data_IF_680490458230
#
_entry.id   IF_680490458230
#
_cell.length_a   1.000
_cell.length_b   1.000
_cell.length_c   1.000
_cell.angle_alpha   90.00
_cell.angle_beta   90.00
_cell.angle_gamma   90.00
#
_symmetry.space_group_name_H-M   'P 1'
#
loop_
_entity.id
_entity.type
_entity.pdbx_description
1 polymer ?
#
# COMPACT_ATOMS: atom_id res chain seq x y z
N UNK A 1 -27.98 -3.25 -37.95
CA UNK A 1 -27.71 -1.86 -38.93
C UNK A 1 -27.84 -0.74 -37.96
N UNK A 2 -26.84 -0.20 -37.73
CA UNK A 2 -25.69 0.55 -37.80
C UNK A 2 -24.46 -0.20 -36.73
N UNK A 3 -23.35 -0.31 -37.70
CA UNK A 3 -21.73 -0.06 -36.91
C UNK A 3 -21.44 1.58 -36.61
N UNK A 4 -20.22 1.66 -35.34
CA UNK A 4 -19.49 2.70 -35.74
C UNK A 4 -18.49 1.95 -34.59
N UNK A 5 -17.07 2.16 -35.00
CA UNK A 5 -16.07 1.94 -35.03
C UNK A 5 -15.84 3.28 -34.11
N UNK A 6 -14.27 3.01 -32.94
CA UNK A 6 -13.91 3.84 -32.08
C UNK A 6 -12.46 3.37 -32.39
N UNK A 7 -11.88 4.32 -32.87
CA UNK A 7 -10.16 3.75 -33.57
C UNK A 7 -9.50 4.47 -32.14
N UNK A 8 -8.45 3.54 -32.47
CA UNK A 8 -7.00 3.95 -31.07
C UNK A 8 -6.49 4.79 -31.38
N UNK A 9 -6.24 5.98 -30.62
CA UNK A 9 -5.32 6.88 -30.29
C UNK A 9 -4.92 6.77 -29.59
N UNK A 10 -3.30 6.10 -29.86
CA UNK A 10 -2.22 6.17 -29.07
C UNK A 10 -1.46 7.66 -28.93
N UNK A 11 -1.38 8.01 -27.64
CA UNK A 11 -0.49 9.02 -27.73
C UNK A 11 0.78 9.01 -26.72
N UNK A 12 1.94 8.47 -27.40
CA UNK A 12 2.93 8.19 -26.44
C UNK A 12 3.21 9.20 -25.45
N UNK A 13 3.02 10.35 -24.45
CA UNK A 13 3.78 11.08 -23.84
C UNK A 13 5.47 10.84 -23.48
N UNK A 14 6.07 11.33 -24.46
CA UNK A 14 7.44 10.73 -23.71
C UNK A 14 7.67 12.69 -22.97
N UNK A 15 7.91 12.66 -21.28
CA UNK A 15 8.14 13.79 -20.48
C UNK A 15 9.77 13.92 -20.82
N UNK A 16 10.18 14.87 -21.95
CA UNK A 16 11.41 15.37 -21.67
C UNK A 16 11.91 16.45 -21.08
N UNK A 17 11.95 16.11 -19.20
CA UNK A 17 12.77 16.52 -18.53
C UNK A 17 13.45 16.53 -17.66
N UNK A 18 14.92 16.21 -18.14
CA UNK A 18 16.35 16.15 -17.47
C UNK A 18 17.60 17.06 -18.20
N UNK A 19 17.74 17.45 -17.39
CA UNK A 19 19.53 18.13 -17.92
C UNK A 19 20.44 17.02 -17.32
N UNK A 20 20.88 16.25 -17.99
CA UNK A 20 21.95 15.37 -17.35
C UNK A 20 23.78 16.25 -18.03
N UNK A 21 23.89 16.56 -17.38
CA UNK A 21 25.57 17.54 -17.46
C UNK A 21 26.51 16.74 -17.31
N UNK A 22 27.07 15.73 -17.73
CA UNK A 22 28.06 14.87 -17.46
C UNK A 22 29.46 15.92 -17.49
N UNK A 23 30.42 15.66 -16.15
CA UNK A 23 31.56 16.25 -15.95
C UNK A 23 32.10 14.53 -15.34
N UNK A 24 33.42 14.43 -16.25
CA UNK A 24 34.06 13.58 -15.68
C UNK A 24 35.08 14.45 -15.02
N UNK A 25 35.55 13.81 -13.63
CA UNK A 25 36.72 14.25 -12.67
C UNK A 25 37.41 13.15 -12.84
N UNK A 26 38.63 13.84 -14.17
CA UNK A 26 40.22 13.18 -14.45
C UNK A 26 40.85 13.83 -13.69
N UNK A 27 41.62 13.16 -12.18
CA UNK A 27 42.91 13.70 -11.28
C UNK A 27 44.31 13.85 -12.05
N UNK A 28 44.52 14.91 -12.35
CA UNK A 28 45.64 15.02 -12.01
C UNK A 28 46.07 16.67 -11.62
N UNK A 29 47.75 16.65 -10.88
CA UNK A 29 48.03 17.21 -9.42
C UNK A 29 49.01 18.15 -10.50
N UNK A 30 49.72 19.73 -9.66
CA UNK A 30 49.65 20.73 -10.80
C UNK A 30 50.68 21.28 -10.86
N UNK A 31 51.26 22.73 -11.61
CA UNK A 31 52.09 23.97 -10.66
C UNK A 31 52.01 25.21 -11.87
N UNK A 32 52.33 26.41 -11.68
CA UNK A 32 51.68 27.31 -11.75
C UNK A 32 51.86 28.23 -12.97
N UNK A 33 51.17 29.64 -13.14
CA UNK A 33 52.22 31.06 -12.76
C UNK A 33 51.15 32.20 -13.15
N UNK A 34 50.89 33.15 -12.61
CA UNK A 34 50.89 34.36 -12.29
C UNK A 34 49.72 35.14 -13.45
N UNK A 35 49.11 35.97 -12.54
CA UNK A 35 48.49 37.36 -12.40
C UNK A 35 48.13 38.06 -13.50
N UNK A 36 47.25 38.62 -13.73
CA UNK A 36 46.64 40.02 -13.50
C UNK A 36 45.48 40.22 -13.94
N UNK A 37 44.78 41.56 -13.55
CA UNK A 37 43.81 42.57 -13.44
C UNK A 37 42.43 42.54 -13.66
N UNK A 38 41.68 43.66 -12.88
CA UNK A 38 40.27 43.33 -12.82
C UNK A 38 39.38 44.12 -13.64
N UNK A 39 38.10 44.20 -14.07
CA UNK A 39 37.11 45.24 -13.80
C UNK A 39 36.15 44.60 -15.69
N UNK A 40 34.90 44.42 -15.50
CA UNK A 40 33.70 44.89 -15.81
C UNK A 40 33.17 44.75 -17.30
N UNK A 41 32.35 44.27 -17.68
CA UNK A 41 31.16 44.74 -18.73
C UNK A 41 29.76 43.80 -18.19
N UNK A 42 28.54 44.10 -17.53
CA UNK A 42 27.66 43.93 -17.92
C UNK A 42 26.88 44.52 -19.15
N UNK A 43 26.08 43.82 -20.05
CA UNK A 43 25.62 44.51 -21.03
C UNK A 43 24.86 43.83 -22.07
N UNK A 44 23.59 43.45 -22.17
CA UNK A 44 22.81 42.79 -23.02
C UNK A 44 22.69 40.88 -23.34
N UNK A 45 21.98 40.23 -23.14
CA UNK A 45 21.13 39.32 -23.88
C UNK A 45 20.02 39.32 -23.07
N UNK A 46 19.04 39.27 -23.81
CA UNK A 46 17.59 38.79 -24.28
C UNK A 46 16.81 39.04 -23.21
N UNK A 47 15.77 39.85 -23.24
CA UNK A 47 13.91 40.06 -22.76
C UNK A 47 13.40 39.75 -23.68
N UNK A 48 13.41 38.42 -24.53
CA UNK A 48 12.23 37.88 -25.73
C UNK A 48 12.13 36.58 -24.89
N UNK A 49 12.58 36.10 -24.40
CA UNK A 49 12.03 34.03 -23.49
C UNK A 49 11.36 34.43 -22.64
N UNK A 50 10.94 35.50 -21.91
CA UNK A 50 10.02 35.45 -20.57
C UNK A 50 8.29 35.28 -21.15
N UNK A 51 8.53 36.05 -21.98
CA UNK A 51 6.77 36.46 -22.42
C UNK A 51 6.39 34.82 -23.45
N UNK A 52 6.89 34.10 -23.97
CA UNK A 52 6.06 32.86 -24.59
C UNK A 52 6.11 31.77 -23.88
N UNK A 53 7.20 31.93 -22.29
CA UNK A 53 6.65 30.43 -21.49
C UNK A 53 5.65 31.01 -20.16
N UNK A 54 5.03 32.53 -20.15
CA UNK A 54 4.26 32.29 -19.35
C UNK A 54 2.66 31.93 -20.43
N UNK A 55 2.53 32.66 -21.42
CA UNK A 55 1.69 32.16 -22.15
C UNK A 55 0.95 30.86 -22.44
N UNK A 56 2.16 29.71 -22.56
CA UNK A 56 2.13 28.45 -22.37
C UNK A 56 1.44 27.61 -21.14
N UNK A 57 1.99 28.35 -19.95
CA UNK A 57 1.66 27.95 -18.22
C UNK A 57 -0.29 28.62 -18.53
N UNK A 58 -0.04 29.95 -18.65
CA UNK A 58 -1.79 30.05 -18.51
C UNK A 58 -3.12 29.31 -19.41
N UNK A 59 -2.72 28.64 -20.72
CA UNK A 59 -3.31 27.63 -21.50
C UNK A 59 -3.38 26.45 -21.05
N UNK A 60 -2.41 26.17 -20.29
CA UNK A 60 -2.41 25.02 -19.31
C UNK A 60 -3.59 24.64 -18.18
N UNK A 61 -3.02 25.99 -17.23
CA UNK A 61 -4.19 26.15 -16.30
C UNK A 61 -5.63 26.52 -16.69
N UNK A 62 -6.28 26.87 -17.74
CA UNK A 62 -7.57 26.84 -18.32
C UNK A 62 -8.37 25.78 -18.59
N UNK A 63 -7.25 25.00 -19.39
CA UNK A 63 -7.45 23.72 -19.63
C UNK A 63 -7.63 22.62 -18.69
N UNK A 64 -7.31 22.56 -17.68
CA UNK A 64 -7.27 22.55 -16.37
C UNK A 64 -8.90 22.34 -15.50
N UNK A 65 -8.88 24.15 -15.77
CA UNK A 65 -10.20 24.10 -15.00
C UNK A 65 -11.46 23.98 -15.98
N UNK A 66 -11.13 23.62 -17.22
CA UNK A 66 -12.30 23.69 -17.94
C UNK A 66 -12.69 22.16 -17.42
N UNK A 67 -11.57 21.05 -17.69
CA UNK A 67 -11.24 19.58 -17.42
C UNK A 67 -12.17 19.68 -15.89
N UNK A 68 -11.93 20.25 -15.26
CA UNK A 68 -12.54 19.93 -13.45
C UNK A 68 -14.03 20.53 -13.27
N UNK A 69 -14.33 21.76 -14.13
CA UNK A 69 -15.50 22.51 -14.18
C UNK A 69 -16.62 21.09 -15.03
N UNK A 70 -16.05 20.59 -16.51
CA UNK A 70 -16.88 19.36 -17.20
C UNK A 70 -16.97 18.18 -16.02
N UNK A 71 -15.97 17.68 -15.14
CA UNK A 71 -16.36 16.60 -14.27
C UNK A 71 -17.41 17.19 -13.51
N UNK A 72 -17.28 18.21 -12.88
CA UNK A 72 -18.40 18.80 -11.95
C UNK A 72 -19.82 18.88 -11.92
N UNK A 73 -19.57 19.18 -14.03
CA UNK A 73 -21.13 18.85 -14.34
C UNK A 73 -21.60 17.73 -14.34
N UNK A 74 -20.46 16.99 -14.96
CA UNK A 74 -20.89 15.22 -14.76
C UNK A 74 -21.67 14.64 -13.90
N UNK A 75 -21.11 14.93 -12.20
CA UNK A 75 -20.89 15.06 -11.28
C UNK A 75 -22.85 15.20 -10.72
N UNK A 76 -22.56 16.52 -11.66
CA UNK A 76 -23.60 17.14 -10.98
C UNK A 76 -25.24 16.57 -11.96
N UNK A 77 -25.11 16.06 -12.89
CA UNK A 77 -25.91 15.46 -14.04
C UNK A 77 -26.41 13.81 -13.42
N UNK A 78 -25.05 13.31 -12.61
CA UNK A 78 -25.49 11.86 -12.53
C UNK A 78 -26.02 12.05 -11.11
N UNK A 79 -25.49 13.06 -10.24
CA UNK A 79 -26.63 13.41 -9.00
C UNK A 79 -27.89 13.94 -9.00
N UNK A 80 -28.15 14.62 -10.00
CA UNK A 80 -29.12 14.67 -10.82
C UNK A 80 -30.24 13.98 -11.24
N UNK A 81 -29.69 12.91 -11.75
CA UNK A 81 -30.61 11.73 -12.46
C UNK A 81 -30.71 10.73 -11.25
N UNK A 82 -30.35 10.38 -10.37
CA UNK A 82 -29.85 9.74 -9.09
C UNK A 82 -31.03 10.02 -8.12
N UNK A 83 -31.29 11.34 -8.01
CA UNK A 83 -31.87 12.53 -7.45
C UNK A 83 -33.76 12.23 -7.74
N UNK A 84 -33.70 12.50 -9.52
CA UNK A 84 -35.02 12.65 -10.24
C UNK A 84 -34.84 11.24 -10.15
N UNK A 85 -34.40 10.06 -10.30
CA UNK A 85 -34.91 8.39 -10.07
C UNK A 85 -35.40 7.94 -8.86
N UNK A 86 -34.87 8.63 -7.62
CA UNK A 86 -35.70 8.48 -6.40
C UNK A 86 -36.95 9.10 -6.35
N UNK A 87 -37.13 10.23 -7.12
CA UNK A 87 -38.41 11.18 -6.70
C UNK A 87 -38.90 10.31 -7.34
N UNK A 88 -38.82 10.12 -8.60
CA UNK A 88 -40.36 9.25 -9.23
C UNK A 88 -40.52 7.80 -8.59
N UNK A 89 -39.53 7.38 -7.91
CA UNK A 89 -39.98 5.70 -7.01
C UNK A 89 -40.95 6.46 -5.86
N UNK A 90 -41.04 7.37 -5.46
CA UNK A 90 -41.92 7.93 -4.40
C UNK A 90 -42.94 9.16 -4.76
N UNK A 91 -43.25 8.86 -6.07
CA UNK A 91 -44.86 9.72 -6.31
C UNK A 91 -45.80 8.16 -6.73
N UNK A 92 -46.04 7.57 -5.29
CA UNK A 92 -47.12 6.76 -5.69
C UNK A 92 -48.36 7.21 -4.42
N UNK A 93 -49.02 7.72 -4.82
CA UNK A 93 -50.65 8.28 -4.21
C UNK A 93 -50.75 9.19 -3.74
N UNK A 94 -50.91 10.57 -3.72
CA UNK A 94 -51.27 11.73 -3.18
C UNK A 94 -52.82 11.87 -2.50
N UNK A 95 -52.85 11.55 -1.40
CA UNK A 95 -54.26 11.56 -0.58
C UNK A 95 -54.78 12.77 0.30
N UNK A 96 -55.64 13.79 -0.58
CA UNK A 96 -55.83 15.22 -0.08
C UNK A 96 -56.24 15.14 1.22
N UNK A 97 -56.03 14.06 2.01
CA UNK A 97 -56.54 14.69 3.98
C UNK A 97 -55.54 14.22 5.00
N UNK A 98 -54.65 13.90 4.68
CA UNK A 98 -53.12 13.79 5.86
C UNK A 98 -53.13 14.93 6.44
N UNK A 99 -52.77 15.66 7.18
CA UNK A 99 -52.17 16.53 7.49
C UNK A 99 -50.40 15.81 8.10
N UNK A 100 -49.98 15.79 7.45
CA UNK A 100 -48.30 14.79 8.15
C UNK A 100 -47.66 16.03 7.61
N UNK A 101 -46.56 16.39 8.77
CA UNK A 101 -45.23 17.96 9.09
C UNK A 101 -44.53 17.46 7.59
N UNK A 102 -43.51 17.97 7.27
CA UNK A 102 -42.19 17.33 6.29
C UNK A 102 -41.32 17.02 6.89
N UNK A 103 -40.75 15.80 6.80
CA UNK A 103 -39.39 14.75 7.61
C UNK A 103 -38.45 15.98 7.50
N UNK A 104 -37.26 16.10 8.51
CA UNK A 104 -36.48 17.08 8.76
C UNK A 104 -35.62 16.83 7.14
N UNK A 105 -34.64 17.59 7.19
CA UNK A 105 -33.27 17.09 6.34
C UNK A 105 -32.30 16.21 6.78
N UNK A 106 -32.20 16.62 8.18
CA UNK A 106 -31.61 15.86 9.23
C UNK A 106 -32.15 13.65 8.50
N UNK A 107 -33.28 13.65 8.62
CA UNK A 107 -33.69 12.50 8.52
C UNK A 107 -33.45 11.44 7.48
N UNK A 108 -33.75 12.56 6.67
CA UNK A 108 -33.31 12.00 4.94
C UNK A 108 -31.68 11.82 4.66
N UNK A 109 -30.84 12.62 5.81
CA UNK A 109 -29.74 12.47 5.47
C UNK A 109 -28.98 10.86 6.22
N UNK A 110 -29.48 10.42 7.56
CA UNK A 110 -29.47 9.83 8.07
C UNK A 110 -29.82 8.55 7.42
N UNK A 111 -30.94 8.31 6.43
CA UNK A 111 -31.82 7.63 5.60
C UNK A 111 -30.65 7.07 4.81
N UNK A 112 -30.09 7.76 4.27
CA UNK A 112 -29.20 7.98 2.76
C UNK A 112 -27.97 7.57 3.55
N UNK A 113 -27.39 7.50 4.54
CA UNK A 113 -26.24 6.97 5.20
C UNK A 113 -26.45 5.66 5.58
N UNK A 114 -27.36 5.12 6.54
CA UNK A 114 -27.98 3.89 6.09
C UNK A 114 -28.31 3.28 4.83
N UNK A 115 -28.47 3.76 3.86
CA UNK A 115 -28.59 2.87 2.34
C UNK A 115 -26.76 2.74 1.88
N UNK A 116 -26.59 3.67 2.08
CA UNK A 116 -24.91 3.49 1.53
C UNK A 116 -24.27 2.72 2.64
N UNK A 117 -24.46 2.66 3.59
CA UNK A 117 -23.68 1.35 4.80
C UNK A 117 -24.71 0.17 4.70
N UNK A 118 -25.87 0.10 3.85
CA UNK A 118 -26.64 -1.23 3.35
C UNK A 118 -25.80 -2.01 2.24
N UNK A 119 -25.24 -0.61 1.28
CA UNK A 119 -25.15 -1.34 -0.04
C UNK A 119 -23.40 -1.61 0.13
N UNK A 120 -23.02 -1.21 0.84
CA UNK A 120 -21.35 -1.32 1.28
C UNK A 120 -21.53 -2.87 2.01
N UNK A 121 -22.04 -3.42 2.80
CA UNK A 121 -22.33 -4.91 3.26
C UNK A 121 -23.17 -5.82 2.48
N UNK A 122 -23.87 -5.61 1.60
CA UNK A 122 -24.50 -5.73 -0.11
C UNK A 122 -23.34 -6.37 -1.05
N UNK A 123 -22.62 -5.42 -1.04
CA UNK A 123 -20.99 -5.78 -1.82
C UNK A 123 -20.28 -6.79 -1.20
N UNK A 124 -20.19 -7.02 -0.13
CA UNK A 124 -19.26 -7.90 0.59
C UNK A 124 -19.97 -9.45 0.75
N UNK A 125 -21.30 -8.90 0.63
CA UNK A 125 -22.09 -10.45 0.46
C UNK A 125 -22.00 -11.03 -0.84
N UNK A 126 -22.16 -10.50 -1.85
CA UNK A 126 -21.95 -10.46 -3.43
C UNK A 126 -21.13 -11.04 -4.00
N UNK A 127 -19.89 -10.91 -3.27
CA UNK A 127 -18.23 -11.59 -3.94
C UNK A 127 -17.74 -12.70 -3.07
N UNK A 128 -18.60 -13.41 -1.69
CA UNK A 128 -18.70 -14.50 -1.62
C UNK A 128 -19.16 -15.80 -2.76
N UNK A 129 -18.44 -15.86 -3.48
CA UNK A 129 -18.71 -17.43 -4.34
C UNK A 129 -17.63 -18.36 -3.41
N UNK A 130 -18.70 -18.94 -3.26
CA UNK A 130 -17.49 -19.86 -2.39
C UNK A 130 -16.54 -20.76 -3.37
N UNK A 131 -15.61 -20.33 -3.71
CA UNK A 131 -14.70 -21.11 -4.82
C UNK A 131 -14.35 -22.64 -4.40
N UNK A 132 -15.02 -23.14 -4.33
CA UNK A 132 -14.87 -24.72 -4.16
C UNK A 132 -13.43 -25.03 -4.28
N UNK A 133 -12.30 -25.33 -3.58
CA UNK A 133 -11.29 -25.87 -3.43
C UNK A 133 -10.95 -26.37 -4.70
N UNK A 134 -10.11 -24.98 -5.38
CA UNK A 134 -9.32 -25.54 -6.50
C UNK A 134 -8.58 -26.61 -6.27
N UNK A 135 -8.53 -27.27 -7.04
CA UNK A 135 -7.00 -28.72 -6.96
C UNK A 135 -5.31 -28.15 -7.31
N UNK A 136 -5.35 -27.11 -6.97
CA UNK A 136 -4.16 -26.70 -6.77
C UNK A 136 -3.86 -26.20 -5.13
N UNK A 137 -2.36 -25.90 -5.11
CA UNK A 137 -2.68 -26.29 -3.57
C UNK A 137 -2.60 -24.61 -3.05
N UNK A 138 -2.35 -24.35 -1.95
CA UNK A 138 -2.54 -23.15 -0.88
C UNK A 138 -1.34 -22.44 -1.29
N UNK A 139 -0.80 -21.50 -0.94
CA UNK A 139 0.06 -20.73 -1.26
C UNK A 139 0.02 -19.47 -0.31
N UNK A 140 1.59 -19.45 0.45
CA UNK A 140 2.05 -17.75 1.15
C UNK A 140 2.65 -17.21 0.22
N UNK A 141 1.79 -15.91 0.61
CA UNK A 141 2.56 -14.53 0.27
C UNK A 141 2.57 -13.35 2.16
N UNK A 142 3.87 -13.71 1.27
CA UNK A 142 5.03 -13.41 2.68
C UNK A 142 4.94 -11.83 2.84
N UNK A 143 3.69 -11.07 3.36
CA UNK A 143 4.11 -9.56 3.78
C UNK A 143 4.95 -9.67 5.00
N UNK A 144 6.34 -8.40 4.71
CA UNK A 144 7.02 -8.58 6.11
C UNK A 144 6.45 -7.81 7.49
N UNK A 145 6.80 -8.67 8.94
CA UNK A 145 6.60 -8.43 9.99
C UNK A 145 5.45 -9.11 10.44
N UNK A 146 4.84 -9.92 9.41
CA UNK A 146 3.84 -10.64 10.07
C UNK A 146 3.64 -12.21 10.26
N UNK A 147 4.82 -12.51 10.94
CA UNK A 147 5.25 -13.98 11.09
C UNK A 147 5.57 -14.58 10.16
N UNK A 148 5.88 -14.28 8.81
CA UNK A 148 6.07 -14.83 7.91
C UNK A 148 7.46 -15.91 7.56
N UNK A 149 8.13 -15.53 8.67
CA UNK A 149 9.58 -16.50 8.68
C UNK A 149 8.99 -17.73 9.11
N UNK A 150 8.25 -17.88 10.64
CA UNK A 150 7.64 -18.80 11.24
C UNK A 150 6.57 -19.71 10.52
N UNK A 151 5.84 -19.12 9.18
CA UNK A 151 4.85 -19.60 8.61
C UNK A 151 5.61 -20.24 7.89
N UNK A 152 6.75 -20.19 6.86
CA UNK A 152 7.67 -20.37 5.61
C UNK A 152 8.59 -21.93 6.46
N UNK A 153 9.22 -21.50 7.83
CA UNK A 153 9.88 -22.55 8.54
C UNK A 153 9.34 -23.81 8.78
N UNK A 154 7.86 -23.37 9.40
CA UNK A 154 6.77 -24.45 9.78
C UNK A 154 6.39 -25.25 8.44
N UNK A 155 6.24 -24.52 7.32
CA UNK A 155 5.69 -25.00 6.38
C UNK A 155 6.71 -26.31 5.42
N UNK A 156 8.13 -25.38 5.81
CA UNK A 156 9.22 -26.39 5.22
C UNK A 156 9.83 -27.62 5.72
N UNK A 157 9.18 -27.49 7.43
CA UNK A 157 9.57 -28.70 7.83
C UNK A 157 8.09 -29.61 7.75
N UNK A 158 7.20 -29.23 7.43
CA UNK A 158 5.97 -30.67 7.31
C UNK A 158 6.31 -30.71 5.60
N UNK A 159 7.56 -30.37 4.41
CA UNK A 159 7.32 -30.87 3.42
C UNK A 159 6.77 -30.19 2.24
N UNK A 160 6.27 -28.67 2.65
CA UNK A 160 5.30 -27.84 1.91
C UNK A 160 6.73 -26.03 1.57
N UNK A 161 6.30 -26.42 0.26
CA UNK A 161 7.11 -25.41 -0.19
C UNK A 161 6.39 -23.83 -0.03
N UNK A 162 6.78 -23.10 0.53
CA UNK A 162 6.15 -21.50 0.41
C UNK A 162 7.09 -20.47 0.61
N UNK A 163 6.50 -19.19 -0.16
CA UNK A 163 7.00 -17.78 0.20
C UNK A 163 8.56 -18.03 -0.40
N UNK A 164 9.57 -17.30 0.84
CA UNK A 164 11.04 -17.43 0.25
C UNK A 164 11.99 -18.78 -0.39
N UNK A 165 10.87 -20.29 -0.26
CA UNK A 165 11.41 -20.74 -0.28
C UNK A 165 11.30 -21.66 -2.00
N UNK A 166 10.60 -20.85 -2.19
CA UNK A 166 10.14 -20.87 -3.95
C UNK A 166 11.62 -19.71 -4.70
N UNK A 167 12.09 -19.28 -4.34
CA UNK A 167 12.91 -17.76 -4.58
C UNK A 167 14.50 -18.13 -4.46
N UNK A 168 14.51 -18.93 -3.13
CA UNK A 168 16.28 -18.72 -3.16
C UNK A 168 16.53 -19.68 -1.87
N UNK A 169 18.05 -20.63 -1.75
CA UNK A 169 17.85 -21.64 -1.07
C UNK A 169 18.29 -21.13 0.40
N UNK A 170 17.20 -21.41 1.52
CA UNK A 170 17.38 -21.28 3.04
C UNK A 170 17.49 -22.61 3.83
N UNK A 171 18.93 -22.49 3.37
CA UNK A 171 19.37 -24.35 4.51
C UNK A 171 18.83 -24.13 5.30
N UNK A 172 18.92 -23.20 6.73
CA UNK A 172 17.91 -23.39 8.02
C UNK A 172 16.86 -24.16 7.45
N UNK A 173 15.78 -24.11 6.87
CA UNK A 173 14.50 -24.35 6.82
C UNK A 173 14.41 -25.95 6.07
N UNK A 174 15.44 -26.15 6.22
CA UNK A 174 15.48 -28.14 5.33
C UNK A 174 15.83 -28.18 3.89
N UNK A 175 15.55 -29.53 3.74
CA UNK A 175 15.92 -29.77 2.35
C UNK A 175 14.76 -29.34 1.13
N UNK A 176 13.77 -29.03 1.49
CA UNK A 176 12.32 -28.75 0.99
C UNK A 176 12.93 -26.80 0.40
N UNK A 177 13.69 -26.32 0.78
CA UNK A 177 14.18 -24.61 0.91
C UNK A 177 15.34 -25.13 -0.03
N UNK A 178 15.93 -26.07 -0.28
CA UNK A 178 17.70 -26.36 -0.85
C UNK A 178 17.51 -25.68 -2.37
N UNK A 179 16.45 -26.01 -2.92
CA UNK A 179 16.29 -25.63 -4.47
C UNK A 179 15.32 -24.74 -4.99
N UNK A 180 15.43 -23.86 -6.01
CA UNK A 180 14.23 -22.82 -6.15
C UNK A 180 13.19 -23.28 -7.51
N UNK A 181 12.21 -23.52 -7.42
CA UNK A 181 11.18 -23.18 -8.45
C UNK A 181 10.72 -21.89 -8.96
N UNK A 182 11.14 -20.89 -8.87
CA UNK A 182 10.28 -19.75 -9.75
C UNK A 182 12.06 -19.15 -10.14
N UNK A 183 11.93 -18.96 -11.21
CA UNK A 183 12.72 -17.96 -11.97
C UNK A 183 12.49 -17.08 -11.87
N UNK A 184 12.95 -15.59 -12.29
CA UNK A 184 12.69 -14.38 -12.65
C UNK A 184 12.86 -14.13 -13.82
N UNK A 185 11.77 -14.22 -14.89
CA UNK A 185 12.25 -13.65 -16.73
C UNK A 185 12.04 -11.76 -16.57
N UNK A 186 13.29 -11.45 -16.69
CA UNK A 186 13.57 -10.51 -16.58
C UNK A 186 12.54 -8.50 -17.94
N UNK A 187 12.16 -8.49 -17.76
CA UNK A 187 11.70 -7.49 -16.73
C UNK A 187 10.72 -8.37 -15.88
N UNK A 188 11.07 -8.45 -14.62
CA UNK A 188 9.98 -9.05 -13.29
C UNK A 188 8.62 -8.84 -13.66
N UNK A 189 8.62 -6.99 -13.45
CA UNK A 189 7.10 -6.26 -13.08
C UNK A 189 6.65 -5.89 -13.81
N UNK A 190 5.18 -5.59 -13.74
CA UNK A 190 4.25 -4.60 -14.53
C UNK A 190 4.79 -3.30 -13.97
N UNK A 191 5.32 -2.56 -14.49
CA UNK A 191 5.61 -1.09 -14.02
C UNK A 191 4.28 -0.28 -13.75
N UNK A 192 2.86 -0.90 -14.76
CA UNK A 192 2.11 -0.46 -14.53
C UNK A 192 0.98 -0.72 -13.35
N UNK A 193 1.03 -1.87 -12.95
CA UNK A 193 0.81 -2.24 -11.65
C UNK A 193 0.96 -1.59 -10.52
N UNK A 194 2.30 -0.89 -10.40
CA UNK A 194 2.61 -0.54 -9.74
C UNK A 194 2.33 1.25 -9.06
N UNK A 195 2.33 1.35 -7.79
CA UNK A 195 2.33 2.85 -7.45
C UNK A 195 3.41 3.92 -7.86
N UNK A 196 3.05 4.96 -8.11
CA UNK A 196 3.95 5.61 -8.71
C UNK A 196 5.38 6.19 -7.73
N UNK A 197 4.70 5.94 -6.22
CA UNK A 197 5.78 6.10 -5.10
C UNK A 197 6.87 4.83 -5.11
N UNK A 198 5.82 3.83 -5.39
CA UNK A 198 6.83 2.38 -4.92
C UNK A 198 7.16 2.12 -6.25
N UNK A 199 7.44 2.33 -7.67
CA UNK A 199 8.47 1.93 -8.12
C UNK A 199 9.75 1.82 -8.45
N UNK A 200 10.16 2.97 -7.39
CA UNK A 200 11.73 2.70 -7.00
C UNK A 200 12.14 1.58 -5.61
N UNK A 201 10.78 0.77 -5.51
CA UNK A 201 10.78 -0.09 -4.26
C UNK A 201 10.92 -1.41 -4.05
N UNK A 202 11.21 -1.98 -5.45
CA UNK A 202 11.40 -3.14 -6.01
C UNK A 202 12.38 -3.94 -5.11
N UNK A 203 12.32 -4.45 -4.13
CA UNK A 203 13.61 -5.84 -3.35
C UNK A 203 13.19 -7.25 -3.93
N UNK A 204 13.40 -7.56 -2.90
CA UNK A 204 13.10 -9.11 -2.66
C UNK A 204 11.62 -9.97 -3.14
N UNK A 205 12.07 -10.32 -4.48
CA UNK A 205 10.60 -11.07 -4.90
C UNK A 205 9.61 -11.59 -3.89
N UNK A 206 10.10 -12.25 -2.80
CA UNK A 206 9.45 -12.80 -2.10
C UNK A 206 8.36 -11.91 -1.25
N UNK A 207 9.23 -10.81 -1.26
CA UNK A 207 8.35 -9.78 -0.13
C UNK A 207 7.63 -8.79 -1.10
N UNK A 208 7.30 -9.01 -2.62
CA UNK A 208 7.02 -8.15 -3.34
C UNK A 208 4.91 -8.72 -3.93
N UNK A 209 4.49 -8.05 -3.79
CA UNK A 209 2.89 -7.54 -4.18
C UNK A 209 2.94 -9.11 -5.31
N UNK A 210 2.04 -10.11 -5.26
CA UNK A 210 2.27 -10.91 -6.37
C UNK A 210 1.71 -10.55 -7.96
N UNK A 211 0.64 -9.22 -7.97
CA UNK A 211 0.01 -9.05 -9.05
C UNK A 211 0.65 -7.68 -9.45
N UNK A 212 2.41 -6.93 -8.64
CA UNK A 212 3.00 -6.58 -9.24
C UNK A 212 4.03 -7.23 -10.40
N UNK A 213 4.10 -8.64 -10.33
CA UNK A 213 5.01 -8.86 -11.25
C UNK A 213 3.92 -9.44 -12.76
N UNK A 214 5.20 -9.49 -13.79
CA UNK A 214 4.61 -9.49 -15.21
C UNK A 214 3.91 -10.63 -14.82
N UNK A 215 4.06 -11.72 -15.03
CA UNK A 215 3.92 -12.75 -14.84
C UNK A 215 3.67 -13.45 -13.42
N UNK A 216 2.58 -13.25 -12.98
CA UNK A 216 2.60 -13.67 -11.43
C UNK A 216 2.82 -14.81 -11.20
N UNK A 217 3.48 -15.17 -10.13
CA UNK A 217 3.81 -17.01 -9.97
C UNK A 217 2.86 -17.79 -9.33
N UNK A 218 1.90 -16.93 -8.35
CA UNK A 218 0.42 -17.79 -7.58
C UNK A 218 -0.08 -17.71 -8.58
N UNK A 219 -0.47 -17.95 -10.00
CA UNK A 219 -1.38 -18.09 -11.20
C UNK A 219 -1.65 -19.29 -10.92
N UNK A 220 -2.73 -19.94 -10.46
CA UNK A 220 -3.58 -20.91 -10.47
C UNK A 220 -3.84 -21.40 -9.07
N UNK A 221 -2.66 -20.64 -8.30
CA UNK A 221 -3.67 -21.36 -7.06
C UNK A 221 -4.31 -20.36 -6.10
N UNK A 222 -4.83 -21.09 -4.94
CA UNK A 222 -5.30 -20.35 -4.41
C UNK A 222 -4.27 -19.60 -2.86
N UNK A 223 -4.55 -18.40 -2.73
CA UNK A 223 -3.30 -17.43 -1.93
C UNK A 223 -3.70 -17.55 -0.44
N UNK A 224 -2.89 -17.53 0.88
CA UNK A 224 -2.87 -16.51 1.90
C UNK A 224 -1.99 -15.22 2.43
N UNK A 225 -2.30 -14.40 3.26
CA UNK A 225 -1.41 -13.68 3.89
C UNK A 225 -2.02 -13.64 5.01
N UNK A 226 -1.02 -13.13 5.92
CA UNK A 226 -1.22 -12.51 7.17
C UNK A 226 -1.03 -10.71 6.94
N UNK A 227 -2.00 -10.33 7.66
CA UNK A 227 -1.62 -8.59 8.07
C UNK A 227 -1.36 -8.45 9.19
N UNK A 228 -1.27 -7.46 10.12
CA UNK A 228 -1.03 -6.98 11.41
C UNK A 228 -1.41 -6.21 11.58
N UNK A 229 -1.60 -5.54 13.08
CA UNK A 229 -2.01 -4.34 13.57
C UNK A 229 -0.65 -2.96 12.83
N UNK A 230 -0.60 -1.84 12.18
CA UNK A 230 -0.05 -1.49 11.61
C UNK A 230 1.60 0.02 12.56
N UNK A 231 1.17 -0.13 14.04
CA UNK A 231 1.58 0.39 14.96
C UNK A 231 3.06 -0.91 15.29
N UNK A 232 1.98 -2.13 15.95
CA UNK A 232 2.88 -3.34 15.86
C UNK A 232 3.86 -3.79 15.42
N UNK A 233 3.32 -3.99 13.89
CA UNK A 233 3.92 -4.44 12.57
C UNK A 233 5.73 -2.75 12.72
N UNK A 234 5.05 -1.81 12.87
CA UNK A 234 6.55 -0.65 13.33
C UNK A 234 7.04 -0.83 13.68
N UNK A 235 7.15 -1.15 14.87
CA UNK A 235 8.03 -1.45 16.22
C UNK A 235 8.26 -2.48 15.48
N UNK A 236 7.76 -3.75 15.31
CA UNK A 236 8.42 -5.43 15.12
C UNK A 236 9.55 -4.89 14.10
N UNK A 237 9.63 -4.27 13.03
CA UNK A 237 10.05 -3.70 11.73
C UNK A 237 11.29 -2.64 12.45
N UNK A 238 11.47 -1.95 13.52
CA UNK A 238 12.81 -1.56 13.68
C UNK A 238 13.51 -2.60 14.90
N UNK A 239 12.62 -3.38 14.97
CA UNK A 239 13.80 -4.34 15.67
C UNK A 239 13.89 -5.97 14.53
N UNK A 240 13.61 -4.85 13.65
CA UNK A 240 14.04 -6.14 12.47
C UNK A 240 15.94 -6.51 12.17
N UNK A 241 16.42 -7.33 11.94
CA UNK A 241 17.72 -7.87 11.61
C UNK A 241 17.53 -7.50 10.04
N UNK A 242 16.66 -7.68 9.01
CA UNK A 242 16.95 -7.15 8.03
C UNK A 242 16.65 -6.01 7.66
N UNK A 243 16.05 -4.84 8.23
CA UNK A 243 15.44 -3.86 7.88
C UNK A 243 15.45 -2.73 8.68
N UNK A 244 15.62 -2.62 10.08
CA UNK A 244 15.53 -2.09 11.31
C UNK A 244 16.52 -1.57 11.42
N UNK A 245 16.67 -0.94 12.75
CA UNK A 245 17.35 -0.28 13.48
C UNK A 245 18.71 -0.88 14.08
N UNK A 246 20.34 -0.98 14.16
CA UNK A 246 21.22 -1.81 14.06
C UNK A 246 22.34 -0.77 14.82
N UNK A 247 21.97 0.37 14.99
CA UNK A 247 23.08 1.10 16.29
C UNK A 247 22.89 1.24 17.82
N UNK A 248 23.62 1.67 17.95
CA UNK A 248 23.88 1.45 19.69
C UNK A 248 22.54 2.42 20.67
N UNK A 249 22.33 1.62 21.41
CA UNK A 249 21.11 2.74 21.91
C UNK A 249 19.72 2.24 21.24
N UNK A 250 19.57 0.47 21.20
CA UNK A 250 18.17 0.49 20.45
C UNK A 250 17.49 0.52 21.26
N UNK A 251 17.39 1.14 22.58
CA UNK A 251 16.08 0.61 23.61
C UNK A 251 15.84 1.85 23.97
N UNK A 252 16.34 2.68 23.49
CA UNK A 252 16.23 4.16 23.69
C UNK A 252 14.88 5.03 22.96
N UNK A 253 13.95 5.34 23.21
CA UNK A 253 12.50 5.95 22.93
C UNK A 253 12.63 6.87 22.09
N UNK A 254 13.69 7.69 22.63
CA UNK A 254 14.23 9.18 21.00
C UNK A 254 14.61 8.25 19.72
N UNK A 255 15.30 7.48 20.40
CA UNK A 255 16.08 6.74 19.05
C UNK A 255 15.10 5.70 18.39
N UNK A 256 14.25 5.59 18.87
CA UNK A 256 13.53 4.81 17.95
C UNK A 256 12.18 5.73 17.55
N UNK A 257 12.04 6.53 18.16
CA UNK A 257 11.04 7.77 17.19
C UNK A 257 12.21 8.29 16.17
N UNK A 258 12.63 8.88 16.27
CA UNK A 258 13.83 9.44 15.17
C UNK A 258 13.77 8.68 14.26
N UNK A 259 14.21 6.97 14.75
CA UNK A 259 14.19 6.49 12.89
C UNK A 259 13.13 6.30 12.31
N UNK A 260 11.97 5.88 13.24
CA UNK A 260 11.06 5.44 12.77
C UNK A 260 10.55 7.14 11.77
N UNK A 261 10.38 8.42 11.94
CA UNK A 261 10.00 9.63 11.45
C UNK A 261 10.57 9.64 10.00
N UNK A 262 11.97 9.31 10.45
CA UNK A 262 13.31 9.20 8.94
C UNK A 262 12.68 8.36 8.30
N UNK A 263 11.96 7.00 8.35
CA UNK A 263 11.52 6.07 7.57
C UNK A 263 10.33 6.77 7.07
N UNK A 264 9.64 7.31 7.57
CA UNK A 264 8.48 7.33 7.11
C UNK A 264 8.08 8.40 6.18
N UNK A 265 8.92 9.64 6.40
CA UNK A 265 9.19 10.39 6.09
C UNK A 265 8.74 10.49 4.17
N UNK A 266 8.08 11.56 3.34
CA UNK A 266 8.08 11.50 2.64
C UNK A 266 9.49 11.29 1.11
N UNK A 267 10.18 11.89 1.98
CA UNK A 267 11.70 12.05 1.14
C UNK A 267 12.52 10.18 1.59
N UNK A 268 12.07 9.32 2.37
CA UNK A 268 12.38 8.21 2.64
C UNK A 268 12.59 7.48 1.18
N UNK A 269 13.50 6.59 0.87
CA UNK A 269 13.53 5.41 0.32
C UNK A 269 12.99 4.79 0.66
N UNK A 270 11.81 4.79 -0.45
CA UNK A 270 10.49 3.66 0.15
C UNK A 270 11.25 1.90 -0.27
N UNK A 271 10.79 0.98 0.72
CA UNK A 271 11.55 -0.26 0.60
C UNK A 271 10.55 -1.31 0.56
N UNK A 272 10.32 -2.23 0.23
CA UNK A 272 9.09 -3.43 0.38
C UNK A 272 9.25 -3.67 1.84
N UNK A 273 10.41 -3.83 2.82
CA UNK A 273 10.18 -4.40 4.28
C UNK A 273 8.81 -2.75 4.77
N UNK A 274 8.57 -2.03 4.05
CA UNK A 274 7.67 -0.83 4.83
C UNK A 274 6.54 -0.59 3.88
N UNK A 275 6.35 -1.33 2.79
CA UNK A 275 5.13 -1.47 2.26
C UNK A 275 4.12 -1.40 2.98
N UNK A 276 2.99 -0.56 2.71
CA UNK A 276 1.47 -0.52 3.35
C UNK A 276 1.07 -2.04 2.86
N UNK A 277 0.19 -2.87 3.51
CA UNK A 277 -0.02 -4.31 3.67
C UNK A 277 -1.25 -4.44 2.25
N UNK A 278 -2.17 -2.82 2.19
CA UNK A 278 -3.10 -3.20 1.22
C UNK A 278 -2.57 -3.26 -0.07
N UNK A 279 -1.06 -3.03 -0.38
CA UNK A 279 -0.81 -3.01 -1.40
C UNK A 279 -0.65 -4.67 -2.11
N UNK A 280 -0.79 -5.55 -1.05
CA UNK A 280 -0.52 -6.59 -1.24
C UNK A 280 -2.05 -7.45 -1.39
N UNK A 281 -3.18 -6.95 -1.01
CA UNK A 281 -4.58 -7.66 -0.65
C UNK A 281 -5.30 -6.86 -1.55
N UNK A 282 -5.02 -5.95 -2.10
CA UNK A 282 -5.85 -5.17 -3.17
C UNK A 282 -4.68 -4.36 -4.13
N UNK A 283 -5.17 -4.82 -6.06
CA UNK A 283 -5.33 -3.72 -6.69
C UNK A 283 -4.71 -2.48 -7.26
N UNK A 284 -4.63 -1.69 -8.30
CA UNK A 284 -4.29 -0.53 -7.87
C UNK A 284 -5.98 -0.02 -8.37
N UNK A 285 -7.23 -0.95 -9.05
CA UNK A 285 -8.54 -1.18 -9.10
C UNK A 285 -9.43 -1.14 -7.83
N UNK A 286 -8.84 -1.62 -6.79
CA UNK A 286 -9.70 -1.89 -5.63
C UNK A 286 -10.05 -3.41 -5.45
N UNK A 287 -9.64 -4.10 -6.44
CA UNK A 287 -10.05 -5.33 -6.60
C UNK A 287 -9.38 -6.38 -5.78
N UNK A 288 -9.70 -7.30 -4.58
CA UNK A 288 -9.20 -8.19 -3.55
C UNK A 288 -8.50 -9.14 -4.49
N UNK A 289 -7.16 -9.29 -4.51
CA UNK A 289 -6.10 -10.28 -5.10
C UNK A 289 -5.78 -11.70 -4.44
N UNK A 290 -6.08 -11.41 -2.57
CA UNK A 290 -5.68 -12.43 -2.13
C UNK A 290 -6.74 -13.50 -1.33
N UNK A 291 -7.10 -14.65 -1.41
CA UNK A 291 -8.34 -15.29 -1.32
C UNK A 291 -8.04 -15.59 0.63
N UNK A 292 -6.97 -15.59 1.13
CA UNK A 292 -7.55 -15.69 2.43
C UNK A 292 -6.56 -14.48 3.52
N UNK A 293 -7.11 -13.54 3.69
CA UNK A 293 -6.38 -12.77 4.55
C UNK A 293 -6.46 -13.20 6.36
N UNK A 294 -5.56 -13.32 6.94
CA UNK A 294 -5.51 -13.83 8.39
C UNK A 294 -4.99 -12.45 9.18
N UNK A 295 -5.36 -12.89 10.66
CA UNK A 295 -4.84 -11.57 11.30
C UNK A 295 -3.85 -12.19 12.59
N UNK A 296 -2.64 -11.46 12.60
CA UNK A 296 -1.58 -11.64 13.47
C UNK A 296 -1.84 -12.04 14.84
N UNK A 297 -2.89 -11.12 14.98
CA UNK A 297 -3.20 -11.08 16.66
C UNK A 297 -4.01 -12.55 16.92
N UNK A 298 -4.42 -12.52 15.82
CA UNK A 298 -5.11 -14.44 15.97
C UNK A 298 -4.87 -15.59 15.20
N UNK A 299 -3.30 -15.40 14.74
CA UNK A 299 -2.49 -16.01 13.67
C UNK A 299 -2.55 -17.75 14.25
N UNK A 300 -2.89 -18.28 15.55
CA UNK A 300 -2.46 -19.78 15.98
C UNK A 300 -4.25 -19.92 15.65
N UNK A 301 -5.09 -19.94 15.73
CA UNK A 301 -6.35 -19.59 15.32
C UNK A 301 -6.77 -19.78 14.13
N UNK A 302 -6.38 -18.75 13.48
CA UNK A 302 -6.35 -18.65 12.09
C UNK A 302 -6.06 -19.34 10.97
N UNK A 303 -4.71 -19.39 11.25
CA UNK A 303 -3.55 -19.95 10.79
C UNK A 303 -4.23 -21.72 10.80
N UNK A 304 -4.49 -22.12 11.68
CA UNK A 304 -5.14 -23.83 12.16
C UNK A 304 -6.32 -24.08 11.43
N UNK A 305 -6.76 -23.03 11.71
CA UNK A 305 -8.56 -23.22 10.75
C UNK A 305 -8.30 -23.28 9.50
N UNK A 306 -7.11 -22.72 8.59
CA UNK A 306 -6.95 -22.61 7.64
C UNK A 306 -6.17 -23.92 7.03
N UNK A 307 -5.67 -24.47 7.70
CA UNK A 307 -4.15 -25.71 7.52
C UNK A 307 -5.73 -26.80 7.54
N UNK A 308 -6.43 -26.80 8.11
CA UNK A 308 -7.66 -27.82 8.32
C UNK A 308 -8.43 -28.05 7.43
N UNK A 309 -8.88 -26.86 6.87
CA UNK A 309 -9.67 -26.59 5.41
C UNK A 309 -9.16 -27.28 4.61
N UNK A 310 -7.88 -27.51 4.23
CA UNK A 310 -6.82 -27.52 3.00
C UNK A 310 -5.97 -28.84 3.43
N UNK A 311 -6.55 -29.62 4.21
CA UNK A 311 -5.97 -31.00 4.92
C UNK A 311 -4.56 -30.50 4.87
N UNK A 312 -3.58 -29.70 5.39
CA UNK A 312 -2.74 -29.63 5.42
C UNK A 312 -1.66 -29.64 6.71
N UNK A 313 -1.14 -31.18 6.82
CA UNK A 313 -0.25 -31.11 8.30
C UNK A 313 0.92 -30.37 8.49
N UNK A 314 0.14 -28.62 8.67
CA UNK A 314 1.06 -27.72 8.87
C UNK A 314 0.82 -27.22 10.11
N UNK A 315 1.64 -26.86 11.07
CA UNK A 315 1.51 -26.35 12.60
C UNK A 315 2.59 -25.00 12.55
N UNK A 316 2.40 -23.84 13.57
CA UNK A 316 3.19 -22.70 14.07
C UNK A 316 3.41 -23.45 15.13
N UNK A 317 4.54 -23.68 15.54
CA UNK A 317 5.28 -24.13 17.15
C UNK A 317 5.04 -22.80 17.79
N UNK A 318 4.71 -22.45 18.95
CA UNK A 318 4.04 -21.86 20.52
C UNK A 318 5.63 -20.83 20.67
N UNK A 319 6.74 -20.93 20.03
CA UNK A 319 7.83 -20.03 20.40
C UNK A 319 9.18 -19.89 18.65
N UNK A 320 8.52 -19.67 17.80
CA UNK A 320 9.02 -19.32 16.79
C UNK A 320 9.44 -17.78 16.27
N UNK A 321 10.69 -17.51 16.22
CA UNK A 321 10.81 -16.03 16.01
C UNK A 321 10.10 -14.65 16.48
N UNK A 322 10.00 -14.86 17.67
CA UNK A 322 9.05 -14.31 18.91
C UNK A 322 9.94 -12.99 19.16
N UNK A 323 9.80 -11.52 18.89
CA UNK A 323 10.46 -10.95 19.58
C UNK A 323 10.98 -11.31 20.90
N UNK A 324 12.62 -10.58 21.03
CA UNK A 324 12.96 -11.13 22.68
C UNK A 324 12.71 -10.21 23.25
N UNK A 325 11.99 -10.27 24.50
CA UNK A 325 11.33 -9.17 25.60
C UNK A 325 13.19 -8.70 26.19
N UNK A 326 14.17 -9.42 26.19
CA UNK A 326 14.83 -8.91 27.03
C UNK A 326 16.07 -7.78 25.97
N UNK A 327 16.20 -7.81 24.72
CA UNK A 327 17.00 -6.98 23.95
C UNK A 327 16.15 -6.30 22.94
N UNK A 328 14.86 -6.40 23.16
CA UNK A 328 13.73 -5.81 22.02
C UNK A 328 12.64 -5.21 23.31
N UNK A 329 13.02 -4.15 23.83
CA UNK A 329 11.76 -3.69 24.89
C UNK A 329 10.79 -2.83 24.78
N UNK A 330 10.94 -2.15 23.81
CA UNK A 330 10.47 -0.66 23.19
C UNK A 330 9.30 -1.42 22.79
N UNK A 331 7.93 -0.72 23.24
CA UNK A 331 6.67 -0.97 22.65
C UNK A 331 5.43 -0.07 21.84
N UNK A 332 4.60 -0.20 21.05
CA UNK A 332 3.97 0.73 20.67
C UNK A 332 3.29 1.87 21.94
N UNK A 333 3.63 1.45 23.25
CA UNK A 333 3.53 2.58 24.18
C UNK A 333 4.69 3.34 24.57
N UNK A 334 5.77 3.06 23.94
CA UNK A 334 7.02 4.10 23.70
C UNK A 334 7.05 4.83 22.62
N UNK A 335 5.61 5.06 21.57
CA UNK A 335 5.57 6.00 20.38
C UNK A 335 5.10 7.84 20.83
N UNK A 336 5.43 8.33 20.18
CA UNK A 336 5.20 9.85 20.40
C UNK A 336 4.24 10.68 19.30
N UNK A 337 3.38 11.40 19.69
CA UNK A 337 2.31 11.85 18.89
C UNK A 337 2.49 12.06 17.23
N UNK A 338 3.73 12.83 17.06
CA UNK A 338 4.50 12.63 15.83
C UNK A 338 4.62 11.81 15.02
N UNK A 339 4.83 10.62 16.04
CA UNK A 339 5.16 8.93 15.15
C UNK A 339 4.18 8.87 14.64
N UNK A 340 3.26 8.68 15.91
CA UNK A 340 1.78 8.03 15.67
C UNK A 340 1.32 8.25 14.33
N UNK A 341 1.15 10.06 14.75
CA UNK A 341 0.54 10.59 13.36
C UNK A 341 1.67 10.07 11.74
N UNK A 342 2.79 9.92 11.61
CA UNK A 342 3.34 9.65 10.27
C UNK A 342 3.15 8.29 10.04
N UNK A 343 2.71 7.50 11.03
CA UNK A 343 2.18 5.98 10.91
C UNK A 343 0.43 5.96 10.30
N UNK A 344 0.24 6.70 10.83
CA UNK A 344 -1.55 6.98 10.60
C UNK A 344 -1.48 7.69 9.24
N UNK A 345 -0.65 8.56 8.79
CA UNK A 345 -0.73 9.07 7.41
C UNK A 345 0.14 7.73 6.34
N UNK A 346 1.37 7.06 6.51
CA UNK A 346 1.76 6.20 5.68
C UNK A 346 0.90 4.75 5.96
N UNK A 347 0.23 4.28 6.84
CA UNK A 347 -0.34 3.08 6.61
C UNK A 347 -2.28 3.38 6.43
N UNK A 348 -2.61 4.81 6.31
CA UNK A 348 -4.16 4.95 6.39
C UNK A 348 -4.42 4.09 5.77
N UNK A 349 -4.61 3.38 4.68
CA UNK A 349 -5.43 2.38 3.95
C UNK A 349 -5.69 1.23 4.53
N UNK A 350 -4.29 0.56 5.21
CA UNK A 350 -4.21 -0.93 6.18
C UNK A 350 -5.49 -0.26 7.21
N UNK A 351 -5.46 0.85 8.12
CA UNK A 351 -6.38 1.06 8.43
C UNK A 351 -7.53 0.30 8.67
N UNK A 352 -7.79 1.40 7.39
CA UNK A 352 -9.44 1.43 7.13
C UNK A 352 -9.64 -0.30 6.32
N UNK A 353 -8.72 -0.26 5.13
CA UNK A 353 -9.67 -1.72 4.55
C UNK A 353 -9.31 -2.81 5.50
N UNK A 354 -8.62 -2.84 6.04
CA UNK A 354 -8.25 -4.11 7.58
C UNK A 354 -8.97 -3.44 8.96
N UNK A 355 -9.87 -2.80 8.85
CA UNK A 355 -10.53 -2.58 10.57
C UNK A 355 -9.45 -2.37 11.82
N UNK A 356 -8.02 -1.62 11.28
CA UNK A 356 -7.65 -1.17 12.67
C UNK A 356 -7.80 0.07 13.16
N UNK A 357 -7.98 0.85 14.33
CA UNK A 357 -8.71 1.38 15.21
C UNK A 357 -6.98 2.46 15.11
N UNK A 358 -7.16 3.61 14.52
CA UNK A 358 -6.01 4.30 14.49
C UNK A 358 -6.33 5.45 16.11
N UNK A 359 -5.48 5.39 16.53
CA UNK A 359 -4.98 6.22 17.44
C UNK A 359 -4.74 7.85 17.28
N UNK A 360 -4.95 8.98 18.26
CA UNK A 360 -4.97 10.29 17.74
C UNK A 360 -3.78 10.72 18.03
N UNK A 361 -2.92 9.88 19.40
CA UNK A 361 -1.89 10.55 19.84
C UNK A 361 -1.43 9.43 21.08
N UNK A 362 0.07 9.70 21.63
CA UNK A 362 0.76 8.38 22.73
C UNK A 362 -0.30 8.29 23.81
N UNK A 363 -1.17 9.26 24.37
CA UNK A 363 -2.29 9.03 25.72
C UNK A 363 -3.20 8.42 25.21
N UNK A 364 -4.15 8.55 23.91
CA UNK A 364 -4.91 6.85 23.40
C UNK A 364 -4.31 5.90 23.11
N UNK A 365 -3.08 5.91 22.35
CA UNK A 365 -2.20 4.46 22.87
C UNK A 365 -2.12 3.78 23.69
N UNK A 366 -1.74 5.06 25.14
CA UNK A 366 -1.47 3.72 26.32
C UNK A 366 -2.96 3.39 26.90
N UNK A 367 -4.23 4.11 26.41
CA UNK A 367 -5.39 3.48 27.03
C UNK A 367 -5.75 2.38 26.23
N UNK A 368 -5.64 2.26 25.07
CA UNK A 368 -5.84 0.89 24.15
C UNK A 368 -5.39 -0.18 24.60
N UNK A 369 -3.95 -0.07 24.94
CA UNK A 369 -3.04 -1.28 25.75
C UNK A 369 -3.96 -1.72 26.95
N UNK A 370 -4.34 -0.80 27.85
CA UNK A 370 -4.83 -1.05 29.12
C UNK A 370 -5.89 -1.73 28.65
N UNK A 371 -6.92 -1.84 27.73
CA UNK A 371 -7.83 -2.45 27.58
C UNK A 371 -7.51 -4.12 26.64
N UNK A 372 -6.55 -3.96 26.13
CA UNK A 372 -5.55 -5.23 25.55
C UNK A 372 -4.91 -6.37 26.31
N UNK A 373 -4.75 -6.20 27.60
CA UNK A 373 -3.98 -6.64 28.43
C UNK A 373 -4.91 -7.34 29.77
#
# INVERSE_FOLDING_TARGET
FILYQAENVHTSITCCCSPQAKQKNATLRPTPTDHHFIVALLGHIDMRLTTARRTKCLLFSERCILVSALAGIAFSLIAYSVLHSLAVQNVGIFDPSSSRMPVSPLTILNSAATAMATIVSRHDTAATQVRTASTTGLEFVHLTKTAGSAIEEAAARSGVKWGVCHWKRVKKFGPVCLYKDWEITRPAYNRSAIPFQFKGSLGEPWHTPPHWFRENPYVGSTTFCVVRDPYERMVSEYYSKFGGYNGADRNNVTVMNVWMKKRLSPQAKKQVHRLPQHLYVYNLEGSRVIDHVLRFEHLDSDFTSLMERYGLGVALPQRMNVRNATTSMLTTANLTDDTIQMINEHYDADFLLFNYSKVKDSSEMLMVRHFKT
#
